data_IF_419208649581
#
_entry.id   IF_419208649581
#
_cell.length_a   1.000
_cell.length_b   1.000
_cell.length_c   1.000
_cell.angle_alpha   90.00
_cell.angle_beta   90.00
_cell.angle_gamma   90.00
#
_symmetry.space_group_name_H-M   'P 1'
#
loop_
_entity.id
_entity.type
_entity.pdbx_description
1 polymer ?
#
# COMPACT_ATOMS: atom_id res chain seq x y z
N UNK A 1 57.95 -50.73 -1.74
CA UNK A 1 56.90 -49.91 -1.30
C UNK A 1 57.27 -48.59 -1.18
N UNK A 2 56.81 -47.85 -2.27
CA UNK A 2 57.02 -46.58 -1.80
C UNK A 2 55.57 -45.87 -0.80
N UNK A 3 56.20 -45.42 0.09
CA UNK A 3 55.23 -44.55 0.80
C UNK A 3 54.58 -43.59 0.61
N UNK A 4 53.30 -43.42 -0.20
CA UNK A 4 52.94 -42.30 -0.67
C UNK A 4 53.01 -40.98 -0.09
N UNK A 5 53.60 -39.74 -0.19
CA UNK A 5 53.60 -38.76 0.59
C UNK A 5 51.62 -38.30 1.34
N UNK A 6 52.05 -38.37 2.51
CA UNK A 6 50.95 -38.05 3.43
C UNK A 6 50.20 -36.39 2.79
N UNK A 7 49.40 -36.45 2.78
CA UNK A 7 48.45 -35.41 2.31
C UNK A 7 47.74 -34.49 3.67
N UNK A 8 48.90 -33.00 3.57
CA UNK A 8 47.92 -31.72 5.04
C UNK A 8 47.81 -31.05 4.63
N UNK A 9 46.92 -30.14 5.34
CA UNK A 9 47.04 -28.74 4.94
C UNK A 9 48.20 -28.05 5.20
N UNK A 10 48.62 -26.80 4.92
CA UNK A 10 49.41 -26.08 4.46
C UNK A 10 50.09 -25.99 6.47
N UNK A 11 51.11 -25.18 6.69
CA UNK A 11 51.29 -24.42 7.81
C UNK A 11 51.02 -22.99 7.47
N UNK A 12 49.77 -23.01 8.74
CA UNK A 12 48.66 -22.03 9.17
C UNK A 12 49.15 -20.92 10.11
N UNK A 13 49.64 -19.76 9.73
CA UNK A 13 49.61 -18.77 10.93
C UNK A 13 48.60 -18.81 11.72
N UNK A 14 49.04 -18.25 13.09
CA UNK A 14 48.45 -18.54 14.54
C UNK A 14 46.77 -17.52 14.02
N UNK A 15 46.81 -16.40 13.43
CA UNK A 15 45.39 -15.89 12.76
C UNK A 15 44.42 -16.63 11.89
N UNK A 16 45.56 -17.37 11.43
CA UNK A 16 44.46 -18.67 10.51
C UNK A 16 43.80 -19.66 10.80
N UNK A 17 44.84 -20.17 11.62
CA UNK A 17 44.17 -21.10 12.55
C UNK A 17 42.95 -20.65 13.55
N UNK A 18 43.42 -19.62 14.29
CA UNK A 18 42.46 -19.39 14.97
C UNK A 18 40.97 -19.02 13.74
N UNK A 19 41.21 -18.41 12.55
CA UNK A 19 40.17 -17.90 11.84
C UNK A 19 39.38 -19.59 11.47
N UNK A 20 39.90 -20.43 10.83
CA UNK A 20 39.76 -21.42 10.80
C UNK A 20 38.86 -22.37 11.83
N UNK A 21 39.38 -22.79 13.34
CA UNK A 21 38.73 -23.06 14.49
C UNK A 21 37.51 -22.29 14.70
N UNK A 22 37.36 -21.04 14.22
CA UNK A 22 36.19 -20.20 14.54
C UNK A 22 35.31 -20.61 13.87
N UNK A 23 35.47 -20.72 12.23
CA UNK A 23 34.10 -21.41 11.17
C UNK A 23 34.00 -22.82 11.44
N UNK A 24 35.21 -23.58 11.68
CA UNK A 24 34.59 -24.82 12.12
C UNK A 24 33.64 -25.21 13.67
N UNK A 25 33.39 -24.22 14.19
CA UNK A 25 32.90 -23.97 15.71
C UNK A 25 31.41 -23.15 15.54
N UNK A 26 31.34 -22.19 14.31
CA UNK A 26 30.18 -20.95 14.73
C UNK A 26 29.72 -20.12 13.26
N UNK A 27 30.36 -21.54 12.07
CA UNK A 27 29.78 -20.80 10.87
C UNK A 27 28.07 -20.68 10.91
N UNK A 28 27.57 -20.14 10.09
CA UNK A 28 25.92 -19.88 10.11
C UNK A 28 25.58 -20.88 8.64
N UNK A 29 26.79 -21.64 7.89
CA UNK A 29 26.70 -22.07 6.58
C UNK A 29 27.17 -23.48 6.97
N UNK A 30 26.48 -24.09 6.88
CA UNK A 30 26.69 -26.21 7.25
C UNK A 30 27.73 -26.46 6.38
N UNK A 31 27.76 -26.17 5.02
CA UNK A 31 28.99 -26.81 4.29
C UNK A 31 30.27 -26.28 4.46
N UNK A 32 30.19 -24.64 4.95
CA UNK A 32 31.51 -24.09 5.37
C UNK A 32 32.11 -24.30 6.57
N UNK A 33 31.51 -24.51 7.44
CA UNK A 33 31.44 -25.24 8.88
C UNK A 33 31.65 -26.49 8.81
N UNK A 34 31.36 -27.47 8.06
CA UNK A 34 32.04 -29.16 7.57
C UNK A 34 33.16 -29.00 7.24
N UNK A 35 33.43 -28.15 6.01
CA UNK A 35 35.26 -28.19 5.08
C UNK A 35 36.12 -27.63 6.35
N UNK A 36 35.31 -26.87 6.95
CA UNK A 36 36.28 -25.85 7.98
C UNK A 36 37.01 -26.98 9.48
N UNK A 37 36.19 -27.83 8.98
CA UNK A 37 36.14 -28.97 10.20
C UNK A 37 36.87 -30.10 9.71
N UNK A 38 36.66 -30.56 8.49
CA UNK A 38 38.16 -31.30 8.10
C UNK A 38 39.50 -30.95 7.62
N UNK A 39 39.49 -29.68 7.66
CA UNK A 39 40.55 -28.91 7.44
C UNK A 39 41.33 -28.87 8.71
N UNK A 40 40.44 -27.87 9.93
CA UNK A 40 40.82 -28.34 11.55
C UNK A 40 41.53 -29.61 11.78
N UNK A 41 40.74 -30.56 11.30
CA UNK A 41 41.11 -32.00 11.37
C UNK A 41 42.65 -32.35 11.42
N UNK A 42 43.01 -31.80 9.95
CA UNK A 42 44.20 -32.11 8.73
C UNK A 42 45.23 -30.81 9.64
N UNK A 43 45.03 -30.14 9.80
CA UNK A 43 46.04 -28.90 10.62
C UNK A 43 45.99 -30.10 11.97
N UNK A 44 45.47 -30.11 12.61
CA UNK A 44 45.83 -31.34 13.84
C UNK A 44 46.86 -32.60 13.45
N UNK A 45 47.32 -32.74 12.26
CA UNK A 45 47.80 -33.68 12.09
C UNK A 45 46.81 -35.18 11.97
N UNK A 46 46.00 -35.32 11.81
CA UNK A 46 45.13 -36.05 10.80
C UNK A 46 45.06 -36.33 9.71
N UNK A 47 45.58 -37.82 9.04
CA UNK A 47 45.62 -38.02 7.94
C UNK A 47 44.19 -38.51 7.66
N UNK A 48 43.90 -38.33 5.77
CA UNK A 48 43.28 -38.54 5.35
C UNK A 48 42.46 -39.29 5.51
N UNK A 49 42.70 -40.27 5.35
CA UNK A 49 41.58 -41.65 6.03
C UNK A 49 41.16 -41.70 7.19
N UNK A 50 41.60 -41.16 7.76
CA UNK A 50 41.37 -40.96 9.46
C UNK A 50 40.39 -39.72 9.63
N UNK A 51 40.26 -38.80 9.00
CA UNK A 51 39.41 -37.70 8.82
C UNK A 51 37.89 -38.11 8.16
N UNK A 52 38.36 -39.17 6.79
CA UNK A 52 37.39 -39.59 6.07
C UNK A 52 36.96 -39.98 6.86
N UNK A 53 36.98 -41.07 7.89
CA UNK A 53 36.28 -42.42 8.74
C UNK A 53 35.81 -41.08 9.96
N UNK A 54 36.53 -40.62 10.65
CA UNK A 54 35.82 -39.51 12.06
C UNK A 54 34.20 -38.73 10.85
N UNK A 55 34.62 -38.18 10.21
CA UNK A 55 33.45 -37.14 9.51
C UNK A 55 32.55 -37.85 8.72
N UNK A 56 32.75 -38.91 8.52
CA UNK A 56 31.61 -40.04 7.07
C UNK A 56 32.32 -38.96 5.65
N UNK A 57 32.98 -38.95 5.13
CA UNK A 57 33.34 -38.01 4.17
C UNK A 57 34.18 -39.46 3.08
N UNK A 58 34.00 -38.96 2.23
CA UNK A 58 34.62 -39.72 1.24
C UNK A 58 36.23 -38.84 1.44
N UNK A 59 37.42 -40.29 0.98
CA UNK A 59 38.50 -39.87 1.21
C UNK A 59 39.15 -39.06 0.04
N UNK A 60 38.57 -39.02 -1.75
CA UNK A 60 38.68 -38.31 -2.18
C UNK A 60 37.94 -36.46 -1.48
N UNK A 61 37.26 -36.71 -1.62
CA UNK A 61 36.64 -35.80 -1.09
C UNK A 61 37.49 -34.60 0.01
N UNK A 62 38.25 -35.06 1.18
CA UNK A 62 38.92 -34.77 1.67
C UNK A 62 40.50 -34.21 1.26
N UNK A 63 40.91 -35.09 0.20
CA UNK A 63 42.15 -34.86 -0.31
C UNK A 63 41.83 -33.64 -1.41
N UNK A 64 40.86 -33.89 -1.85
CA UNK A 64 40.51 -32.25 -3.11
C UNK A 64 40.15 -31.05 -2.34
N UNK A 65 39.86 -30.91 -0.75
CA UNK A 65 39.35 -30.23 -0.47
C UNK A 65 40.80 -29.47 0.41
N UNK A 66 41.82 -30.60 0.98
CA UNK A 66 42.89 -30.48 1.30
C UNK A 66 43.54 -29.62 -0.12
N UNK A 67 43.62 -30.05 -0.98
CA UNK A 67 44.66 -29.66 -2.35
C UNK A 67 43.88 -28.29 -2.62
N UNK A 68 42.39 -28.18 -2.50
CA UNK A 68 42.08 -26.33 -2.82
C UNK A 68 42.40 -25.54 -1.63
N UNK A 69 42.51 -25.62 -0.71
CA UNK A 69 42.65 -24.88 0.46
C UNK A 69 44.37 -24.69 0.71
N UNK A 70 44.91 -25.58 -0.06
CA UNK A 70 46.39 -25.38 -0.29
C UNK A 70 46.74 -24.40 -1.03
N UNK A 71 45.93 -24.31 -2.47
CA UNK A 71 46.21 -23.30 -3.00
C UNK A 71 45.50 -22.11 -3.53
N UNK A 72 44.56 -21.64 -2.39
CA UNK A 72 43.30 -21.22 -2.56
C UNK A 72 43.03 -20.60 -1.52
N UNK A 73 43.56 -21.13 -0.19
CA UNK A 73 43.35 -20.69 1.02
C UNK A 73 41.63 -20.80 1.63
N UNK A 74 41.23 -19.90 2.16
CA UNK A 74 39.87 -19.79 3.02
C UNK A 74 38.50 -19.87 1.49
N UNK A 75 39.39 -19.59 0.50
CA UNK A 75 38.33 -19.35 -1.01
C UNK A 75 37.38 -21.16 -1.12
N UNK A 76 38.43 -21.83 -0.96
CA UNK A 76 38.26 -23.33 -0.67
C UNK A 76 36.99 -23.93 0.21
N UNK A 77 36.63 -23.42 1.29
CA UNK A 77 35.45 -23.04 1.87
C UNK A 77 34.16 -22.73 1.53
N UNK A 78 34.75 -21.92 0.67
CA UNK A 78 32.94 -21.66 0.24
C UNK A 78 32.09 -22.76 -0.93
N UNK A 79 31.20 -22.60 -0.72
CA UNK A 79 30.48 -23.19 -1.29
C UNK A 79 30.11 -23.20 -3.08
N UNK A 80 31.12 -24.14 -3.96
CA UNK A 80 30.93 -23.93 -5.47
C UNK A 80 29.47 -24.07 -5.82
N UNK A 81 28.81 -22.76 -6.02
CA UNK A 81 27.31 -22.84 -6.65
C UNK A 81 27.51 -23.09 -8.09
N UNK A 82 26.90 -24.62 -8.74
CA UNK A 82 26.79 -25.01 -9.88
C UNK A 82 25.92 -24.09 -10.50
N UNK A 83 26.28 -23.63 -11.51
CA UNK A 83 25.25 -22.95 -12.35
C UNK A 83 23.74 -23.61 -12.69
N UNK A 84 23.35 -24.51 -11.79
CA UNK A 84 21.96 -25.09 -11.81
C UNK A 84 21.93 -25.43 -13.05
N UNK A 85 20.60 -25.98 -13.09
CA UNK A 85 19.72 -26.45 -14.41
C UNK A 85 19.71 -25.31 -15.50
N UNK A 86 20.16 -25.10 -16.67
CA UNK A 86 20.36 -23.80 -17.60
C UNK A 86 18.55 -23.73 -17.47
N UNK A 87 18.54 -22.52 -17.50
CA UNK A 87 16.89 -21.74 -17.73
C UNK A 87 15.75 -22.32 -18.88
N UNK A 88 14.67 -22.88 -18.87
CA UNK A 88 14.54 -22.98 -20.20
C UNK A 88 13.90 -22.28 -20.76
N UNK A 89 13.70 -20.81 -20.18
CA UNK A 89 13.58 -19.50 -20.52
C UNK A 89 14.55 -18.39 -20.65
N UNK A 90 15.25 -18.15 -21.59
CA UNK A 90 16.39 -17.23 -21.76
C UNK A 90 15.93 -15.76 -21.33
N UNK A 91 17.06 -15.31 -21.25
CA UNK A 91 16.80 -13.75 -20.39
C UNK A 91 16.48 -12.78 -21.75
N UNK A 92 15.97 -12.92 -22.78
CA UNK A 92 15.47 -12.23 -24.09
C UNK A 92 13.81 -12.67 -24.41
N UNK A 93 14.03 -14.09 -23.98
CA UNK A 93 12.37 -14.09 -23.78
C UNK A 93 11.45 -13.77 -22.46
N UNK A 94 12.09 -13.66 -21.21
CA UNK A 94 12.40 -13.19 -20.20
C UNK A 94 11.65 -11.71 -20.45
N UNK A 95 12.60 -11.02 -21.03
CA UNK A 95 11.94 -9.60 -21.10
C UNK A 95 11.39 -9.23 -22.17
N UNK A 96 11.04 -9.90 -23.49
CA UNK A 96 9.68 -9.90 -23.99
C UNK A 96 8.69 -10.09 -23.40
N UNK A 97 8.58 -11.21 -22.26
CA UNK A 97 7.08 -11.32 -21.51
C UNK A 97 6.82 -10.11 -20.80
N UNK A 98 7.66 -9.45 -20.12
CA UNK A 98 8.06 -8.41 -19.08
C UNK A 98 7.34 -7.06 -20.39
N UNK A 99 7.93 -7.17 -21.54
CA UNK A 99 7.21 -5.72 -22.32
C UNK A 99 5.83 -6.08 -22.31
N UNK A 100 5.45 -7.52 -22.99
CA UNK A 100 3.88 -7.96 -23.24
C UNK A 100 3.48 -7.55 -22.48
N UNK A 101 3.57 -8.10 -21.23
CA UNK A 101 2.76 -7.73 -19.60
C UNK A 101 2.35 -6.28 -19.47
N UNK A 102 3.52 -5.45 -20.10
CA UNK A 102 2.98 -3.93 -19.69
C UNK A 102 2.21 -3.41 -20.59
N UNK A 103 2.67 -3.93 -21.81
CA UNK A 103 1.75 -3.18 -22.88
C UNK A 103 0.13 -3.34 -22.64
N UNK A 104 -0.51 -2.67 -23.11
CA UNK A 104 -2.00 -2.95 -23.13
C UNK A 104 -2.49 -4.05 -24.15
N UNK A 105 -3.37 -5.06 -24.18
CA UNK A 105 -3.75 -6.16 -24.78
C UNK A 105 -4.29 -5.80 -25.78
N UNK A 106 -5.28 -4.73 -26.00
CA UNK A 106 -5.54 -3.78 -27.35
C UNK A 106 -4.62 -3.32 -28.35
N UNK A 107 -3.21 -2.63 -27.95
CA UNK A 107 -2.34 -2.71 -28.79
C UNK A 107 -1.52 -3.59 -29.60
N UNK A 108 -2.12 -4.99 -29.02
CA UNK A 108 -1.58 -6.11 -29.27
C UNK A 108 -2.44 -6.80 -30.30
N UNK A 109 -3.45 -6.63 -30.50
CA UNK A 109 -4.27 -6.71 -30.90
C UNK A 109 -5.48 -8.05 -30.30
N UNK A 110 -5.60 -8.01 -28.92
CA UNK A 110 -6.44 -8.71 -28.29
C UNK A 110 -7.68 -7.24 -27.90
N UNK A 111 -8.98 -8.33 -27.82
CA UNK A 111 -10.10 -7.66 -27.63
C UNK A 111 -10.58 -8.07 -26.04
N UNK A 112 -9.15 -7.52 -25.49
CA UNK A 112 -9.62 -6.78 -24.02
C UNK A 112 -8.89 -5.86 -23.35
N UNK A 113 -9.13 -4.72 -22.02
CA UNK A 113 -7.99 -4.29 -21.58
C UNK A 113 -7.01 -4.25 -20.47
N UNK A 114 -7.04 -5.85 -19.83
CA UNK A 114 -6.10 -6.15 -19.13
C UNK A 114 -5.58 -7.55 -19.08
N UNK A 115 -4.65 -7.73 -19.00
CA UNK A 115 -3.93 -9.33 -18.71
C UNK A 115 -4.16 -10.05 -17.57
N UNK A 116 -4.95 -10.92 -17.50
CA UNK A 116 -4.55 -11.94 -16.59
C UNK A 116 -3.30 -12.96 -16.86
N UNK A 117 -3.47 -13.85 -15.81
CA UNK A 117 -2.02 -14.65 -16.36
C UNK A 117 -2.17 -15.31 -17.68
N UNK A 118 -3.57 -16.46 -17.37
CA UNK A 118 -4.22 -17.50 -18.14
C UNK A 118 -4.36 -16.74 -19.62
N UNK A 119 -4.52 -15.21 -20.04
CA UNK A 119 -4.84 -14.50 -20.98
C UNK A 119 -3.23 -14.37 -21.68
N UNK A 120 -2.63 -14.08 -20.61
CA UNK A 120 -1.03 -13.22 -21.22
C UNK A 120 -0.26 -14.72 -21.47
N UNK A 121 -0.50 -15.92 -20.63
CA UNK A 121 0.21 -17.09 -20.90
C UNK A 121 0.21 -17.49 -22.37
N UNK A 122 -1.46 -17.33 -22.78
CA UNK A 122 -1.90 -17.74 -24.11
C UNK A 122 -1.45 -17.17 -24.93
N UNK A 123 -1.46 -15.63 -25.02
CA UNK A 123 -0.55 -14.73 -25.48
C UNK A 123 0.69 -14.84 -26.20
N UNK A 124 1.59 -15.23 -24.77
CA UNK A 124 2.90 -15.56 -25.44
C UNK A 124 3.20 -16.60 -26.09
N UNK A 125 2.44 -17.90 -25.98
CA UNK A 125 2.27 -19.00 -26.41
C UNK A 125 1.97 -19.06 -28.05
N UNK A 126 0.79 -18.27 -28.33
CA UNK A 126 0.20 -18.20 -29.64
C UNK A 126 1.32 -16.99 -30.60
N UNK A 127 2.11 -16.06 -29.95
CA UNK A 127 2.78 -15.07 -31.03
C UNK A 127 4.09 -15.63 -30.72
N UNK A 128 4.73 -16.94 -29.64
CA UNK A 128 5.82 -17.91 -30.28
C UNK A 128 7.01 -16.87 -29.20
N UNK A 129 6.35 -16.03 -28.55
CA UNK A 129 7.71 -15.49 -27.49
C UNK A 129 7.98 -16.88 -26.77
N UNK A 130 7.35 -18.25 -26.52
CA UNK A 130 7.83 -18.81 -25.50
C UNK A 130 6.98 -19.83 -26.37
N UNK A 131 7.90 -21.20 -26.42
CA UNK A 131 7.22 -22.23 -26.81
C UNK A 131 6.31 -23.28 -25.69
N UNK A 132 6.44 -22.93 -24.60
CA UNK A 132 5.23 -23.12 -23.43
C UNK A 132 6.08 -22.51 -21.98
N UNK A 133 4.96 -22.40 -21.39
CA UNK A 133 5.47 -21.35 -19.69
C UNK A 133 3.99 -21.78 -18.83
N UNK A 134 4.22 -22.22 -17.90
CA UNK A 134 3.25 -22.62 -16.63
C UNK A 134 2.90 -20.63 -16.32
N UNK A 135 1.55 -21.31 -15.49
CA UNK A 135 1.37 -19.68 -14.85
C UNK A 135 1.98 -19.48 -13.66
N UNK A 136 2.68 -20.33 -12.54
CA UNK A 136 3.43 -19.98 -11.89
C UNK A 136 4.77 -19.83 -12.38
N UNK A 137 5.29 -20.17 -13.50
CA UNK A 137 6.47 -19.86 -13.91
C UNK A 137 6.22 -18.35 -14.51
N UNK A 138 5.63 -17.75 -15.60
CA UNK A 138 4.92 -16.26 -15.69
C UNK A 138 5.06 -15.36 -14.34
N UNK A 139 4.11 -15.70 -13.31
CA UNK A 139 3.88 -15.06 -12.14
C UNK A 139 5.23 -14.87 -11.87
N UNK A 140 6.55 -15.85 -11.35
CA UNK A 140 7.67 -15.78 -11.11
C UNK A 140 8.41 -14.60 -11.64
N UNK A 141 8.27 -15.03 -13.06
CA UNK A 141 9.23 -14.18 -14.05
C UNK A 141 8.70 -12.66 -13.66
N UNK A 142 7.45 -12.06 -13.87
CA UNK A 142 6.98 -11.29 -13.53
C UNK A 142 7.28 -10.71 -12.09
N UNK A 143 7.04 -11.14 -11.09
CA UNK A 143 7.71 -10.83 -9.79
C UNK A 143 9.28 -10.34 -9.47
N UNK A 144 9.86 -11.83 -9.95
CA UNK A 144 11.67 -11.16 -10.24
C UNK A 144 11.94 -10.15 -10.66
N UNK A 145 10.84 -9.57 -11.91
CA UNK A 145 11.14 -8.08 -12.13
C UNK A 145 10.67 -7.16 -11.69
N UNK A 146 9.78 -7.04 -10.08
CA UNK A 146 9.16 -6.44 -9.70
C UNK A 146 7.81 -5.89 -10.02
N UNK A 147 6.78 -6.78 -11.24
CA UNK A 147 6.16 -6.38 -11.78
C UNK A 147 4.76 -7.20 -10.92
N UNK A 148 3.30 -6.19 -10.44
CA UNK A 148 2.61 -6.67 -9.74
C UNK A 148 1.82 -6.23 -10.15
N UNK A 149 0.47 -7.07 -10.41
CA UNK A 149 -1.01 -7.29 -10.92
C UNK A 149 -1.39 -6.39 -9.54
N UNK A 150 -1.60 -4.62 -9.88
CA UNK A 150 -1.98 -3.63 -8.99
C UNK A 150 -3.44 -3.31 -9.47
N UNK A 151 -4.05 -2.38 -8.27
CA UNK A 151 -5.57 -1.72 -9.34
C UNK A 151 -4.44 -0.30 -9.69
N UNK A 152 -4.96 0.35 -10.68
CA UNK A 152 -5.17 1.31 -11.21
C UNK A 152 -5.20 2.73 -10.85
N UNK A 153 -4.23 3.53 -10.79
CA UNK A 153 -4.38 5.00 -9.76
C UNK A 153 -5.25 5.75 -10.71
N UNK A 154 -6.27 6.43 -10.74
CA UNK A 154 -6.45 7.39 -11.15
C UNK A 154 -6.07 8.96 -10.62
N UNK A 155 -5.80 10.08 -11.46
CA UNK A 155 -5.48 11.31 -11.04
C UNK A 155 -6.48 12.32 -11.81
N UNK A 156 -6.86 13.65 -10.45
CA UNK A 156 -7.61 14.42 -11.11
C UNK A 156 -7.02 15.82 -11.44
N UNK A 157 -6.95 16.04 -12.61
CA UNK A 157 -6.58 17.48 -12.89
C UNK A 157 -7.53 18.44 -13.05
N UNK A 158 -7.16 20.10 -12.23
CA UNK A 158 -8.60 20.52 -11.89
C UNK A 158 -8.52 21.70 -12.95
N UNK A 159 -9.35 21.86 -13.79
CA UNK A 159 -9.44 23.20 -14.41
C UNK A 159 -9.65 24.52 -14.17
N UNK A 160 -9.86 24.67 -13.00
CA UNK A 160 -10.06 26.00 -11.93
C UNK A 160 -8.56 26.80 -12.11
N UNK A 161 -9.18 28.40 -13.12
CA UNK A 161 -7.81 28.96 -12.86
C UNK A 161 -6.92 29.30 -12.19
N UNK A 162 -7.67 29.51 -11.37
CA UNK A 162 -6.92 29.66 -10.09
C UNK A 162 -6.86 28.63 -8.46
N UNK A 163 -6.78 27.62 -9.76
CA UNK A 163 -6.11 26.10 -8.70
C UNK A 163 -4.71 26.38 -7.73
N UNK A 164 -3.63 26.81 -8.12
CA UNK A 164 -2.63 27.27 -7.29
C UNK A 164 -2.88 28.76 -5.71
N UNK A 165 -3.70 29.47 -6.21
CA UNK A 165 -3.93 30.31 -5.28
C UNK A 165 -4.80 29.91 -4.33
N UNK A 166 -5.76 29.33 -4.61
CA UNK A 166 -7.05 28.34 -3.69
C UNK A 166 -6.19 27.43 -2.75
N UNK A 167 -5.97 26.40 -3.63
CA UNK A 167 -5.07 25.38 -2.74
C UNK A 167 -4.02 26.30 -1.68
N UNK A 168 -3.44 26.97 -2.39
CA UNK A 168 -2.29 27.60 -1.12
C UNK A 168 -2.82 28.44 -0.16
N UNK A 169 -4.22 29.01 0.00
CA UNK A 169 -5.10 29.75 0.92
C UNK A 169 -5.57 28.85 1.78
N UNK A 170 -6.11 27.27 1.30
CA UNK A 170 -6.60 26.36 2.11
C UNK A 170 -5.64 25.35 2.82
N UNK A 171 -4.09 25.56 2.51
CA UNK A 171 -3.12 24.67 2.93
C UNK A 171 -2.49 25.71 4.18
N UNK A 172 -2.91 26.86 3.73
CA UNK A 172 -2.40 28.07 4.66
C UNK A 172 -3.13 27.94 6.19
N UNK A 173 -4.67 27.83 5.76
CA UNK A 173 -5.17 27.71 7.08
C UNK A 173 -5.23 26.60 7.23
N UNK A 174 -4.46 25.29 6.91
CA UNK A 174 -4.68 24.19 7.96
C UNK A 174 -3.49 23.80 8.57
N UNK A 175 -2.22 24.92 7.87
CA UNK A 175 -1.20 24.68 8.88
C UNK A 175 -0.92 25.90 9.89
N UNK A 176 -1.43 27.36 9.37
CA UNK A 176 -1.18 28.43 10.16
C UNK A 176 -2.97 29.04 10.26
N UNK A 177 -3.52 28.37 10.84
CA UNK A 177 -5.16 28.54 11.55
C UNK A 177 -5.34 30.32 12.11
N UNK A 178 -5.87 31.03 11.75
CA UNK A 178 -6.29 32.74 12.62
C UNK A 178 -6.13 32.13 14.15
N UNK A 179 -5.52 33.00 14.30
CA UNK A 179 -5.80 32.92 16.44
C UNK A 179 -7.17 33.30 16.57
N UNK A 180 -7.71 34.25 16.06
CA UNK A 180 -9.26 34.61 16.07
C UNK A 180 -10.40 34.06 15.65
N UNK A 181 -10.20 33.24 14.41
CA UNK A 181 -10.98 32.23 14.24
C UNK A 181 -10.56 30.85 14.15
N UNK A 182 -12.05 30.29 14.09
CA UNK A 182 -12.50 28.80 13.75
C UNK A 182 -11.99 28.38 12.09
N UNK A 183 -11.43 27.67 11.99
CA UNK A 183 -11.34 27.01 10.42
C UNK A 183 -11.89 25.25 11.12
N UNK A 184 -13.42 25.82 9.97
CA UNK A 184 -14.12 24.48 9.94
C UNK A 184 -14.32 23.67 8.30
N UNK A 185 -14.19 22.73 7.92
CA UNK A 185 -14.20 21.71 7.00
C UNK A 185 -15.70 21.41 6.44
N UNK A 186 -16.82 21.97 5.55
CA UNK A 186 -17.99 21.67 5.68
C UNK A 186 -17.82 20.50 4.41
N UNK A 187 -18.77 19.66 4.33
CA UNK A 187 -19.38 19.10 3.19
C UNK A 187 -20.29 18.37 3.41
N UNK A 188 -20.88 17.18 2.45
CA UNK A 188 -22.22 16.22 2.21
C UNK A 188 -21.95 15.36 2.00
N UNK A 189 -21.99 14.02 2.63
CA UNK A 189 -22.01 13.01 2.66
C UNK A 189 -23.66 11.65 2.62
N UNK A 190 -23.35 11.33 1.54
CA UNK A 190 -24.52 10.72 0.78
C UNK A 190 -24.58 11.06 -0.48
N UNK A 191 -25.60 9.95 -1.13
CA UNK A 191 -27.17 9.50 -0.66
C UNK A 191 -27.21 8.44 0.39
N UNK A 192 -28.29 8.86 1.71
CA UNK A 192 -28.17 7.55 2.42
C UNK A 192 -29.18 6.79 2.35
N UNK A 193 -28.89 6.03 1.45
CA UNK A 193 -30.24 4.55 1.45
C UNK A 193 -30.01 3.72 1.78
N UNK A 194 -31.33 3.19 2.10
CA UNK A 194 -31.62 2.03 2.95
C UNK A 194 -31.34 0.57 1.69
N UNK A 195 -30.52 0.39 2.22
CA UNK A 195 -29.42 -1.11 1.29
C UNK A 195 -28.48 -1.66 1.73
N UNK A 196 -28.40 -2.95 1.96
CA UNK A 196 -27.44 -3.56 2.60
C UNK A 196 -26.37 -3.28 1.96
N UNK A 197 -25.70 -2.88 3.19
CA UNK A 197 -24.04 -2.74 2.77
C UNK A 197 -23.14 -3.80 3.08
N UNK A 198 -22.38 -4.13 2.18
CA UNK A 198 -21.46 -5.32 2.37
C UNK A 198 -20.02 -4.34 3.24
N UNK A 199 -19.19 -5.70 3.78
CA UNK A 199 -18.50 -4.97 4.95
C UNK A 199 -17.17 -5.99 5.09
N UNK A 200 -16.56 -5.48 6.32
CA UNK A 200 -15.29 -6.56 6.34
C UNK A 200 -15.41 -6.89 7.91
N UNK A 201 -15.74 -8.08 8.68
CA UNK A 201 -15.59 -8.49 9.77
C UNK A 201 -14.74 -9.41 10.58
N UNK A 202 -14.89 -9.75 11.52
CA UNK A 202 -14.36 -11.28 11.69
C UNK A 202 -15.35 -12.24 11.86
N UNK A 203 -14.85 -13.34 11.22
CA UNK A 203 -16.04 -14.29 11.03
C UNK A 203 -15.35 -15.98 11.00
N UNK A 204 -15.98 -16.66 11.53
CA UNK A 204 -15.29 -18.24 11.30
C UNK A 204 -14.86 -18.51 9.84
N UNK A 205 -14.02 -19.18 9.36
CA UNK A 205 -13.47 -19.26 8.47
C UNK A 205 -14.73 -20.27 7.55
N UNK A 206 -14.96 -20.00 6.31
CA UNK A 206 -16.11 -20.90 5.24
C UNK A 206 -17.18 -20.36 5.93
N UNK A 207 -17.59 -19.10 6.75
CA UNK A 207 -18.88 -18.95 7.67
C UNK A 207 -18.75 -17.42 7.76
N UNK A 208 -18.79 -17.02 6.35
CA UNK A 208 -18.55 -15.27 6.55
C UNK A 208 -20.35 -14.83 7.07
N UNK A 209 -20.66 -13.46 7.18
CA UNK A 209 -21.89 -12.99 7.26
C UNK A 209 -22.17 -12.86 6.33
N UNK A 210 -24.05 -13.38 5.61
CA UNK A 210 -24.57 -12.82 4.72
C UNK A 210 -25.63 -12.07 4.58
N UNK A 211 -25.91 -10.93 4.05
CA UNK A 211 -26.57 -9.90 3.92
C UNK A 211 -27.39 -9.89 2.29
N UNK A 212 -28.74 -9.53 2.77
CA UNK A 212 -29.64 -9.87 1.35
C UNK A 212 -29.48 -8.80 0.44
N UNK A 213 -29.32 -9.57 -1.24
CA UNK A 213 -29.18 -8.47 -2.25
C UNK A 213 -30.11 -7.99 -2.70
N UNK A 214 -31.68 -8.33 -2.13
CA UNK A 214 -32.41 -7.29 -2.64
C UNK A 214 -32.75 -6.63 -1.62
N UNK A 215 -33.28 -5.35 -2.12
CA UNK A 215 -33.72 -4.16 -1.64
C UNK A 215 -34.39 -3.40 -2.49
N UNK A 216 -35.67 -2.48 -1.90
CA UNK A 216 -36.21 -1.80 -2.65
C UNK A 216 -36.30 -0.04 -2.65
N UNK A 217 -35.79 1.07 -3.20
CA UNK A 217 -35.60 2.00 -3.04
C UNK A 217 -37.09 2.86 -3.08
N UNK A 218 -37.98 2.61 -2.83
CA UNK A 218 -38.97 3.43 -2.48
C UNK A 218 -38.72 4.54 -1.19
N UNK A 219 -37.93 3.99 -0.23
CA UNK A 219 -38.06 4.52 1.35
C UNK A 219 -37.03 6.21 0.64
N UNK A 220 -36.67 6.62 -0.24
CA UNK A 220 -36.17 7.99 -0.53
C UNK A 220 -34.57 7.71 0.28
N UNK A 221 -34.30 9.33 0.17
CA UNK A 221 -32.85 9.31 0.53
C UNK A 221 -32.44 10.18 1.41
N UNK A 222 -31.45 10.33 2.70
CA UNK A 222 -31.02 11.12 3.76
C UNK A 222 -29.42 11.95 3.40
N UNK A 223 -28.92 13.22 3.72
CA UNK A 223 -28.03 13.36 3.53
C UNK A 223 -27.59 13.60 5.03
N UNK A 224 -26.23 13.27 5.14
CA UNK A 224 -25.29 13.99 6.40
C UNK A 224 -24.71 15.26 6.02
N UNK A 225 -25.25 16.34 6.24
CA UNK A 225 -24.34 17.47 6.33
C UNK A 225 -23.56 17.55 7.85
N UNK A 226 -22.17 18.22 7.37
CA UNK A 226 -21.47 18.12 8.54
C UNK A 226 -20.42 18.95 8.14
N UNK A 227 -19.82 19.58 9.37
CA UNK A 227 -18.51 20.07 9.35
C UNK A 227 -17.80 19.62 10.20
N UNK A 228 -16.39 19.34 9.93
CA UNK A 228 -15.44 19.27 10.95
C UNK A 228 -14.55 20.38 11.11
N UNK A 229 -14.04 19.99 12.47
CA UNK A 229 -13.02 21.01 13.30
C UNK A 229 -12.01 20.37 13.13
N UNK A 230 -10.83 20.41 12.74
CA UNK A 230 -9.68 19.84 12.80
C UNK A 230 -8.69 20.32 14.07
N UNK A 231 -9.00 21.54 14.35
CA UNK A 231 -8.75 22.15 15.71
C UNK A 231 -8.95 21.09 17.16
N UNK A 232 -10.23 20.08 16.67
CA UNK A 232 -10.46 19.77 17.99
C UNK A 232 -10.85 18.47 17.54
N UNK A 233 -10.63 17.99 16.26
CA UNK A 233 -10.67 16.85 15.36
C UNK A 233 -12.31 16.24 15.39
N UNK A 234 -13.35 17.78 15.79
CA UNK A 234 -14.73 16.75 16.20
C UNK A 234 -15.62 17.34 14.69
N UNK A 235 -16.42 16.25 14.64
CA UNK A 235 -17.96 16.34 13.82
C UNK A 235 -19.04 16.76 14.05
N UNK A 236 -19.34 18.03 13.45
CA UNK A 236 -20.96 18.82 13.72
C UNK A 236 -21.53 18.37 12.60
N UNK A 237 -22.86 17.74 12.41
CA UNK A 237 -23.91 17.35 11.45
C UNK A 237 -24.80 17.31 11.67
N UNK A 238 -25.99 17.18 10.95
CA UNK A 238 -27.52 17.20 10.63
C UNK A 238 -27.71 16.28 9.76
N UNK A 239 -28.85 15.59 9.52
CA UNK A 239 -29.18 14.66 8.46
C UNK A 239 -30.29 15.22 8.07
N UNK A 240 -30.40 15.18 7.03
CA UNK A 240 -31.64 16.08 6.11
C UNK A 240 -32.18 14.86 5.02
N UNK A 241 -33.31 15.45 4.67
CA UNK A 241 -34.01 14.70 3.57
C UNK A 241 -33.36 15.28 1.99
N UNK A 242 -32.83 16.76 1.93
CA UNK A 242 -32.80 17.33 1.51
C UNK A 242 -30.89 17.72 1.54
N UNK A 243 -30.62 18.44 0.77
CA UNK A 243 -29.20 19.38 0.47
C UNK A 243 -29.32 20.40 -0.32
N UNK A 244 -30.08 21.37 0.32
CA UNK A 244 -30.03 22.37 -0.69
C UNK A 244 -29.23 23.73 0.12
N UNK A 245 -29.24 24.84 -0.27
CA UNK A 245 -28.52 25.89 0.79
C UNK A 245 -29.16 26.31 1.66
N UNK A 246 -30.35 25.57 1.86
CA UNK A 246 -31.07 26.13 3.37
C UNK A 246 -31.16 24.98 4.69
N UNK A 247 -30.52 23.94 3.91
CA UNK A 247 -30.06 23.19 4.79
C UNK A 247 -29.08 23.21 5.31
N UNK A 248 -27.83 23.73 4.40
CA UNK A 248 -26.15 24.10 4.65
C UNK A 248 -26.61 25.27 5.25
N UNK A 249 -27.52 26.54 5.57
CA UNK A 249 -27.43 27.64 5.99
C UNK A 249 -27.72 26.47 7.81
N UNK A 250 -28.79 26.20 7.63
CA UNK A 250 -29.18 25.61 9.12
C UNK A 250 -27.69 24.63 9.96
N UNK A 251 -27.17 24.17 9.09
CA UNK A 251 -25.71 23.60 9.76
C UNK A 251 -25.18 24.75 10.37
N UNK A 252 -24.82 25.87 9.07
CA UNK A 252 -23.56 27.21 9.52
C UNK A 252 -24.58 28.15 10.65
N UNK A 253 -25.86 27.82 10.95
CA UNK A 253 -26.33 28.83 11.96
C UNK A 253 -25.98 27.60 13.25
N UNK A 254 -26.37 26.34 13.15
CA UNK A 254 -25.67 25.60 14.85
C UNK A 254 -24.60 25.99 15.06
N UNK A 255 -23.63 25.85 13.92
CA UNK A 255 -22.04 26.10 14.35
C UNK A 255 -21.85 27.85 14.41
N UNK A 256 -22.35 28.51 14.19
CA UNK A 256 -22.45 30.22 14.63
C UNK A 256 -22.67 30.58 16.01
N UNK A 257 -24.12 29.53 16.32
CA UNK A 257 -24.73 29.36 17.93
C UNK A 257 -23.45 28.65 18.76
N UNK A 258 -22.64 27.72 18.37
CA UNK A 258 -21.66 26.90 19.13
C UNK A 258 -20.73 28.07 19.58
N UNK A 259 -20.19 28.62 18.48
CA UNK A 259 -18.51 29.25 18.30
C UNK A 259 -19.06 30.59 18.39
N UNK A 260 -18.16 31.24 19.08
CA UNK A 260 -18.20 32.79 19.14
C UNK A 260 -16.66 33.73 18.65
N UNK A 261 -16.21 32.73 18.07
CA UNK A 261 -15.23 33.22 17.17
C UNK A 261 -15.31 33.52 15.72
N UNK A 262 -14.89 34.34 15.07
CA UNK A 262 -14.63 34.52 13.18
C UNK A 262 -14.51 33.03 13.02
N UNK A 263 -15.90 32.56 11.70
CA UNK A 263 -15.66 31.19 11.28
C UNK A 263 -15.08 31.25 9.65
N UNK A 264 -14.34 30.20 9.88
CA UNK A 264 -13.60 30.19 7.94
C UNK A 264 -14.17 28.75 7.58
N UNK A 265 -14.95 28.78 6.63
CA UNK A 265 -15.72 27.81 6.86
C UNK A 265 -15.26 27.13 5.06
N UNK A 266 -14.40 26.09 5.01
CA UNK A 266 -13.40 25.12 3.72
C UNK A 266 -14.84 24.42 2.82
N UNK A 267 -15.39 24.81 1.89
CA UNK A 267 -15.81 24.05 1.12
C UNK A 267 -16.18 23.56 -0.15
N UNK A 268 -17.00 22.82 -1.07
CA UNK A 268 -16.42 22.64 -2.73
C UNK A 268 -17.33 23.66 -2.99
N UNK A 269 -16.99 23.52 -4.06
CA UNK A 269 -17.90 24.46 -5.11
C UNK A 269 -19.14 23.65 -5.90
N UNK A 270 -19.88 22.92 -5.01
CA UNK A 270 -21.38 22.68 -5.20
C UNK A 270 -22.55 24.10 -5.33
N UNK A 271 -23.32 24.00 -5.88
CA UNK A 271 -24.29 25.23 -6.80
C UNK A 271 -25.14 25.43 -5.22
N UNK A 272 -25.21 24.76 -4.43
CA UNK A 272 -26.34 24.93 -2.83
C UNK A 272 -25.35 25.84 -2.32
N UNK A 273 -23.89 26.04 -1.79
CA UNK A 273 -23.47 26.41 -1.74
C UNK A 273 -22.77 27.73 -2.13
N UNK A 274 -22.94 28.26 -3.49
CA UNK A 274 -22.65 29.06 -4.48
C UNK A 274 -24.17 30.39 -4.38
N UNK A 275 -24.81 29.45 -3.17
CA UNK A 275 -26.09 30.62 -3.57
C UNK A 275 -25.88 31.98 -3.08
N UNK A 276 -26.61 33.00 -3.55
CA UNK A 276 -26.29 34.32 -3.07
C UNK A 276 -26.88 34.69 -1.48
N UNK A 277 -27.99 33.76 -1.45
CA UNK A 277 -28.96 33.85 -0.24
C UNK A 277 -27.85 33.45 1.04
N UNK A 278 -27.28 32.53 0.77
CA UNK A 278 -26.44 31.85 1.51
C UNK A 278 -25.17 32.70 1.62
N UNK A 279 -24.45 33.05 0.62
CA UNK A 279 -23.27 33.70 0.55
C UNK A 279 -23.52 35.19 1.90
N UNK A 280 -24.55 36.13 1.30
CA UNK A 280 -24.72 37.37 2.17
C UNK A 280 -25.18 36.88 3.62
N UNK A 281 -25.88 35.67 3.82
CA UNK A 281 -26.17 35.72 5.12
C UNK A 281 -24.81 35.08 5.85
N UNK A 282 -23.97 34.39 5.51
CA UNK A 282 -22.94 33.78 6.20
C UNK A 282 -22.06 35.57 6.01
N UNK A 283 -21.36 36.14 5.19
CA UNK A 283 -21.00 37.46 5.93
C UNK A 283 -21.56 38.06 6.45
N UNK A 284 -23.19 38.38 6.60
CA UNK A 284 -23.87 38.89 7.96
C UNK A 284 -23.45 38.92 9.70
N UNK A 285 -23.21 36.82 9.47
CA UNK A 285 -23.06 36.03 10.48
C UNK A 285 -21.56 36.18 10.73
N UNK A 286 -20.70 36.65 10.46
CA UNK A 286 -19.27 36.61 10.72
C UNK A 286 -18.87 35.32 10.42
N UNK A 287 -19.32 34.61 9.09
CA UNK A 287 -18.19 33.11 8.43
C UNK A 287 -17.78 34.23 7.06
N UNK A 288 -16.82 33.36 7.24
CA UNK A 288 -15.77 33.94 5.60
C UNK A 288 -16.33 32.20 4.97
N UNK A 289 -16.67 32.36 4.01
CA UNK A 289 -16.67 30.79 2.80
C UNK A 289 -15.28 30.85 1.74
N UNK A 290 -15.00 29.64 2.00
CA UNK A 290 -13.48 29.66 1.62
C UNK A 290 -13.65 28.64 0.43
N UNK A 291 -13.78 28.59 -0.60
CA UNK A 291 -13.97 28.08 -1.81
C UNK A 291 -12.67 26.97 -2.33
N UNK A 292 -13.11 25.18 -2.36
CA UNK A 292 -12.17 24.58 -2.84
C UNK A 292 -11.64 24.41 -4.22
N UNK A 293 -10.85 24.47 -5.02
CA UNK A 293 -10.59 24.20 -6.46
C UNK A 293 -11.07 23.54 -7.08
N UNK A 294 -12.14 23.58 -8.20
CA UNK A 294 -12.98 22.53 -8.82
C UNK A 294 -11.93 21.57 -8.66
N UNK A 295 -12.77 19.80 -8.69
CA UNK A 295 -12.56 18.69 -8.29
C UNK A 295 -11.49 18.43 -7.39
N UNK A 296 -11.42 19.24 -6.56
CA UNK A 296 -10.13 18.85 -5.91
C UNK A 296 -10.81 18.45 -4.01
N UNK A 297 -12.01 17.49 -4.04
CA UNK A 297 -12.60 17.30 -2.90
C UNK A 297 -11.79 16.62 -1.78
N UNK A 298 -10.39 16.17 -2.28
CA UNK A 298 -9.18 15.60 -1.11
C UNK A 298 -8.64 16.48 -0.71
N UNK A 299 -8.81 17.85 -1.18
CA UNK A 299 -8.33 19.26 -0.36
C UNK A 299 -9.08 18.95 0.82
N UNK A 300 -10.49 18.75 0.67
CA UNK A 300 -11.55 18.90 2.02
C UNK A 300 -11.00 18.05 3.41
N UNK A 301 -10.79 18.46 4.37
CA UNK A 301 -10.09 17.37 5.31
C UNK A 301 -11.09 16.71 6.17
N UNK A 302 -13.02 16.76 5.96
CA UNK A 302 -14.05 15.79 6.38
C UNK A 302 -14.25 14.85 5.29
N UNK A 303 -13.44 14.91 4.33
CA UNK A 303 -13.50 13.28 3.53
C UNK A 303 -13.10 11.99 3.84
N UNK A 304 -12.14 12.26 4.98
CA UNK A 304 -11.28 11.19 5.56
C UNK A 304 -12.25 10.80 6.83
N UNK A 305 -12.73 11.65 7.16
CA UNK A 305 -14.06 11.62 8.09
C UNK A 305 -15.61 10.00 7.60
N UNK A 306 -15.61 11.15 7.07
CA UNK A 306 -16.74 10.46 5.68
C UNK A 306 -16.30 8.93 5.54
N UNK A 307 -14.70 8.60 5.28
CA UNK A 307 -14.71 6.77 4.79
C UNK A 307 -14.75 6.37 6.10
N UNK A 308 -14.22 6.92 7.43
CA UNK A 308 -14.14 6.87 8.32
C UNK A 308 -15.96 6.16 9.25
N UNK A 309 -16.85 7.12 8.79
CA UNK A 309 -18.17 6.83 9.05
C UNK A 309 -18.65 5.58 8.31
N UNK A 310 -18.48 6.18 6.91
CA UNK A 310 -18.89 4.71 6.07
C UNK A 310 -18.54 3.65 6.64
N UNK A 311 -17.01 3.01 6.44
CA UNK A 311 -16.86 1.95 6.98
C UNK A 311 -17.33 1.48 8.45
N UNK A 312 -17.57 2.42 9.50
CA UNK A 312 -17.24 1.88 10.66
C UNK A 312 -19.10 1.85 11.17
N UNK A 313 -19.70 2.68 10.19
CA UNK A 313 -21.34 2.90 10.76
C UNK A 313 -22.26 2.42 9.79
N UNK A 314 -21.51 1.96 8.67
CA UNK A 314 -22.79 1.79 7.61
C UNK A 314 -22.43 0.54 6.88
N UNK A 315 -21.13 0.30 6.55
CA UNK A 315 -20.73 -1.04 6.23
C UNK A 315 -20.51 -2.45 7.12
N UNK A 316 -21.19 -3.12 6.47
CA UNK A 316 -21.89 -4.58 7.48
C UNK A 316 -23.48 -4.17 7.82
N UNK A 317 -23.82 -3.50 7.16
CA UNK A 317 -25.40 -3.06 8.12
C UNK A 317 -26.53 -3.28 6.92
N UNK A 318 -27.49 -3.53 7.06
CA UNK A 318 -28.88 -3.36 6.58
C UNK A 318 -29.87 -2.89 7.51
N UNK A 319 -29.74 -1.42 7.62
CA UNK A 319 -31.27 -0.97 8.60
C UNK A 319 -32.44 -1.03 7.81
N UNK A 320 -33.37 -1.58 9.23
CA UNK A 320 -34.53 -1.54 8.00
C UNK A 320 -35.44 -0.32 8.17
N UNK A 321 -34.82 0.98 8.12
CA UNK A 321 -35.49 2.73 8.73
C UNK A 321 -34.52 3.35 8.40
N UNK A 322 -34.72 4.54 8.17
CA UNK A 322 -33.66 6.08 8.24
C UNK A 322 -33.45 5.94 9.75
N UNK A 323 -35.01 6.23 10.78
CA UNK A 323 -34.68 6.28 11.88
C UNK A 323 -33.83 5.25 12.61
N UNK A 324 -33.34 4.00 12.05
CA UNK A 324 -32.78 3.25 12.80
C UNK A 324 -30.95 4.03 12.08
N UNK A 325 -30.66 3.89 10.63
CA UNK A 325 -29.68 4.06 10.34
C UNK A 325 -29.02 5.82 10.66
N UNK A 326 -30.69 6.66 11.16
CA UNK A 326 -29.95 7.72 11.58
C UNK A 326 -28.96 7.37 13.34
N UNK A 327 -29.93 6.66 13.58
CA UNK A 327 -29.46 6.88 15.09
C UNK A 327 -27.98 5.98 15.31
N UNK A 328 -27.48 5.30 14.05
CA UNK A 328 -26.70 4.50 14.08
C UNK A 328 -25.18 5.67 13.95
N UNK A 329 -25.56 6.75 12.80
CA UNK A 329 -24.73 7.56 12.35
C UNK A 329 -24.75 8.64 13.44
N UNK A 330 -25.67 9.07 14.12
CA UNK A 330 -25.39 10.01 15.49
C UNK A 330 -24.79 9.14 16.69
N UNK A 331 -24.76 7.90 16.61
CA UNK A 331 -24.12 6.97 17.95
C UNK A 331 -22.75 7.15 17.81
N UNK A 332 -22.24 7.27 16.26
CA UNK A 332 -20.52 6.64 15.70
C UNK A 332 -19.98 8.43 15.83
N UNK A 333 -21.00 9.64 15.70
CA UNK A 333 -20.56 10.77 16.05
C UNK A 333 -20.17 11.43 17.43
N UNK A 334 -21.25 10.52 18.00
CA UNK A 334 -20.72 11.04 19.48
C UNK A 334 -19.56 10.31 20.13
N UNK A 335 -19.73 8.76 19.88
CA UNK A 335 -18.43 8.07 19.88
C UNK A 335 -17.65 8.74 19.64
N UNK A 336 -17.26 8.73 18.26
CA UNK A 336 -16.13 9.95 17.69
C UNK A 336 -15.50 11.11 18.34
N UNK A 337 -16.37 11.87 18.50
CA UNK A 337 -16.44 13.24 19.30
C UNK A 337 -15.83 12.93 20.50
N UNK A 338 -16.18 12.73 20.88
CA UNK A 338 -15.50 11.33 22.87
C UNK A 338 -14.11 11.37 22.97
N UNK A 339 -13.29 10.55 21.72
CA UNK A 339 -12.69 10.16 21.23
C UNK A 339 -11.60 11.33 20.19
N UNK A 340 -11.97 12.06 20.23
CA UNK A 340 -11.23 12.94 19.00
C UNK A 340 -10.54 13.45 19.16
N UNK A 341 -9.17 13.62 18.26
CA UNK A 341 -8.19 14.35 19.08
C UNK A 341 -7.94 15.24 17.43
N UNK A 342 -6.91 16.72 17.68
CA UNK A 342 -6.70 17.25 16.80
C UNK A 342 -6.00 16.91 15.56
N UNK A 343 -6.37 17.37 14.66
CA UNK A 343 -5.87 16.97 13.02
C UNK A 343 -4.62 16.87 13.09
N UNK A 344 -3.67 15.71 12.66
CA UNK A 344 -2.44 15.60 12.68
C UNK A 344 -1.82 17.13 11.34
N UNK A 345 -0.75 17.59 11.55
CA UNK A 345 -0.39 18.72 10.64
C UNK A 345 -0.66 17.70 9.16
N UNK A 346 -0.81 18.45 8.40
CA UNK A 346 -0.71 17.90 6.66
C UNK A 346 0.22 17.93 5.83
N UNK A 347 1.02 16.48 6.11
CA UNK A 347 1.75 16.94 5.35
C UNK A 347 1.66 16.46 3.93
N UNK A 348 1.85 17.24 2.91
CA UNK A 348 2.09 17.04 1.63
C UNK A 348 3.01 16.55 1.15
N UNK A 349 2.70 15.41 0.68
CA UNK A 349 3.98 14.96 -0.44
C UNK A 349 3.92 15.95 -1.67
N UNK A 350 4.84 16.67 -1.31
CA UNK A 350 4.94 17.54 -2.52
C UNK A 350 5.43 16.91 -3.75
N UNK A 351 5.80 15.51 -3.95
CA UNK A 351 5.99 14.26 -4.81
C UNK A 351 4.82 14.51 -5.82
N UNK A 352 3.66 14.39 -4.98
CA UNK A 352 2.41 13.98 -6.00
C UNK A 352 2.27 14.80 -7.05
N UNK A 353 2.68 16.26 -7.33
CA UNK A 353 2.35 16.80 -7.65
C UNK A 353 2.99 17.80 -9.25
N UNK A 354 4.40 16.89 -9.36
CA UNK A 354 4.58 17.42 -10.55
C UNK A 354 5.11 16.31 -11.29
N UNK A 355 4.45 15.29 -11.52
CA UNK A 355 4.45 14.60 -12.86
C UNK A 355 3.06 14.25 -13.25
N UNK A 356 2.68 14.99 -14.09
CA UNK A 356 1.76 14.81 -16.00
C UNK A 356 2.94 14.03 -16.13
N UNK A 357 2.48 12.94 -16.86
CA UNK A 357 3.51 12.34 -17.65
C UNK A 357 3.37 13.15 -19.20
N UNK A 358 4.56 13.75 -19.50
CA UNK A 358 4.54 14.14 -21.14
C UNK A 358 3.56 13.32 -22.10
N UNK A 359 2.49 13.73 -22.29
CA UNK A 359 1.76 12.97 -23.34
C UNK A 359 2.42 13.29 -24.32
N UNK A 360 3.58 12.38 -24.87
CA UNK A 360 3.85 12.74 -26.25
C UNK A 360 2.73 12.37 -27.48
N UNK A 361 2.77 12.84 -27.85
CA UNK A 361 1.89 12.52 -29.13
C UNK A 361 1.73 11.57 -29.83
#
# INVERSE_FOLDING_TARGET
MVRRAELFVRELSDGEAAHLLKLARRSRNPIVQHRAMLLFASFQGQSVSQIALMHRASATHVAELIHAFNAEGFAALDPRRGEGRPRRIDLDARTEIVKVALARPVDRGEPFTGWSLTKLRAHLIEWKVVPAISRSQLWRILHERGIRFTHHKTWKASPDPDFEAKKNRVLDLYAHPPADARVLCLDEFGPLNLQPRLGRGWHRSKHPARYRATYKRTAGVRHLLAAYDPATGKIYGHIQATKTWREVRELLRSLRDRFREHLVVVLDNFSPHRKRELCEWAVAHDIELVYLPTYTSWLNLIECQFQALRRFALNGSDYASHAEQDRAIHAYLRWHNRNARPAKPWRINAEVHHSLPDVAA
#
